data_IF_154921411299
#
_entry.id   IF_154921411299
#
_cell.length_a   1.000
_cell.length_b   1.000
_cell.length_c   1.000
_cell.angle_alpha   90.00
_cell.angle_beta   90.00
_cell.angle_gamma   90.00
#
_symmetry.space_group_name_H-M   'P 1'
#
loop_
_entity.id
_entity.type
_entity.pdbx_description
1 polymer ?
#
# COMPACT_ATOMS: atom_id res chain seq x y z
N UNK A 1 -2.81 -0.70 -50.02
CA UNK A 1 -4.23 -1.48 -49.45
C UNK A 1 -5.14 0.16 -49.17
N UNK A 2 -5.85 -0.57 -49.31
CA UNK A 2 -7.68 0.36 -49.03
C UNK A 2 -8.36 -0.44 -48.62
N UNK A 3 -9.44 0.03 -48.19
CA UNK A 3 -11.03 -0.19 -48.16
C UNK A 3 -12.16 0.58 -48.64
N UNK A 4 -13.05 -0.43 -49.68
CA UNK A 4 -13.71 0.84 -50.41
C UNK A 4 -15.01 0.33 -50.09
N UNK A 5 -16.30 0.93 -50.41
CA UNK A 5 -17.84 1.15 -49.55
C UNK A 5 -18.16 1.01 -51.19
N UNK A 6 -19.23 -0.34 -51.07
CA UNK A 6 -20.19 -0.71 -52.18
C UNK A 6 -21.70 -0.29 -52.06
N UNK A 7 -22.53 -0.86 -53.02
CA UNK A 7 -23.79 -0.43 -52.49
C UNK A 7 -24.30 -1.89 -52.11
N UNK A 8 -23.48 -3.11 -51.98
CA UNK A 8 -23.72 -3.95 -51.50
C UNK A 8 -23.05 -4.74 -50.22
N UNK A 9 -21.90 -3.49 -49.78
CA UNK A 9 -20.82 -4.04 -48.61
C UNK A 9 -19.56 -2.85 -49.21
N UNK A 10 -18.26 -3.98 -48.35
CA UNK A 10 -16.88 -3.27 -48.48
C UNK A 10 -15.89 -4.45 -49.04
N UNK A 11 -15.30 -3.91 -50.33
CA UNK A 11 -14.04 -3.95 -50.48
C UNK A 11 -12.72 -3.86 -49.65
N UNK A 12 -11.72 -4.77 -50.21
CA UNK A 12 -10.15 -4.95 -50.03
C UNK A 12 -9.39 -4.44 -50.86
N UNK A 13 -9.26 -3.68 -51.21
CA UNK A 13 -8.18 -3.32 -52.40
C UNK A 13 -6.70 -3.76 -52.11
N UNK A 14 -5.82 -4.28 -52.99
CA UNK A 14 -4.22 -4.46 -52.39
C UNK A 14 -3.70 -4.26 -53.99
N UNK A 15 -2.78 -3.57 -53.90
CA UNK A 15 -1.81 -4.05 -54.95
C UNK A 15 -0.09 -3.63 -54.27
N UNK A 16 0.27 -4.56 -54.56
CA UNK A 16 1.90 -4.47 -53.93
C UNK A 16 3.01 -3.63 -54.86
N UNK A 17 4.19 -3.99 -54.49
CA UNK A 17 5.08 -2.52 -54.92
C UNK A 17 5.51 -3.69 -56.42
N UNK A 18 6.23 -2.94 -57.26
CA UNK A 18 6.47 -3.11 -58.31
C UNK A 18 7.40 -4.40 -58.05
N UNK A 19 7.57 -5.47 -59.08
CA UNK A 19 8.09 -6.48 -59.04
C UNK A 19 8.12 -7.65 -58.27
N UNK A 20 6.69 -7.17 -57.22
CA UNK A 20 6.11 -8.19 -55.59
C UNK A 20 5.18 -8.16 -56.15
N UNK A 21 3.88 -7.92 -56.88
CA UNK A 21 2.99 -8.05 -57.10
C UNK A 21 2.08 -9.30 -56.70
N UNK A 22 3.00 -10.42 -57.87
CA UNK A 22 2.86 -11.37 -58.35
C UNK A 22 2.66 -12.38 -57.10
N UNK A 23 2.62 -12.35 -55.83
CA UNK A 23 3.31 -13.24 -54.78
C UNK A 23 1.52 -13.29 -54.00
N UNK A 24 0.64 -12.80 -54.54
CA UNK A 24 -0.71 -12.93 -53.31
C UNK A 24 -1.11 -13.82 -54.07
N UNK A 25 -1.41 -13.60 -55.85
CA UNK A 25 -1.78 -14.46 -56.88
C UNK A 25 -1.34 -16.44 -56.59
N UNK A 26 -0.08 -16.23 -56.22
CA UNK A 26 1.04 -16.98 -56.03
C UNK A 26 0.32 -18.03 -54.85
N UNK A 27 0.28 -17.55 -53.81
CA UNK A 27 -0.17 -18.28 -52.31
C UNK A 27 -1.95 -18.56 -52.90
N UNK A 28 -2.74 -17.82 -53.24
CA UNK A 28 -4.31 -18.19 -53.68
C UNK A 28 -4.22 -19.38 -54.84
N UNK A 29 -3.38 -19.60 -55.80
CA UNK A 29 -3.08 -20.57 -56.37
C UNK A 29 -2.69 -22.01 -55.59
N UNK A 30 -1.80 -21.66 -55.24
CA UNK A 30 -0.72 -23.06 -54.31
C UNK A 30 -1.12 -23.41 -52.97
N UNK A 31 -1.93 -22.50 -52.08
CA UNK A 31 -2.29 -22.04 -50.64
C UNK A 31 -3.75 -22.54 -50.61
N UNK A 32 -3.79 -21.79 -51.54
CA UNK A 32 -5.93 -21.89 -52.02
C UNK A 32 -6.14 -20.34 -50.51
N UNK A 33 -5.42 -19.93 -50.29
CA UNK A 33 -5.34 -18.90 -48.94
C UNK A 33 -4.42 -17.61 -49.58
N UNK A 34 -4.57 -16.75 -48.97
CA UNK A 34 -2.98 -15.29 -48.64
C UNK A 34 -3.49 -14.74 -47.85
N UNK A 35 -2.77 -14.23 -47.13
CA UNK A 35 -2.59 -13.40 -45.89
C UNK A 35 -2.44 -11.87 -45.87
N UNK A 36 -2.53 -10.91 -46.71
CA UNK A 36 -2.51 -9.71 -46.31
C UNK A 36 -2.14 -8.98 -45.25
N UNK A 37 -1.03 -7.93 -45.49
CA UNK A 37 -0.56 -7.02 -44.16
C UNK A 37 -0.75 -7.95 -42.59
N UNK A 38 -0.22 -9.23 -42.95
CA UNK A 38 -0.19 -10.04 -41.61
C UNK A 38 -1.38 -10.19 -40.63
N UNK A 39 -2.76 -9.76 -41.53
CA UNK A 39 -3.84 -9.75 -40.87
C UNK A 39 -5.07 -9.85 -41.30
N UNK A 40 -5.51 -9.50 -42.60
CA UNK A 40 -6.60 -9.88 -43.60
C UNK A 40 -5.84 -11.26 -44.15
N UNK A 41 -7.19 -12.45 -44.05
CA UNK A 41 -6.82 -13.77 -44.39
C UNK A 41 -7.99 -13.48 -45.78
N UNK A 42 -7.88 -13.98 -46.73
CA UNK A 42 -8.38 -14.66 -47.78
C UNK A 42 -8.31 -15.18 -48.90
N UNK A 43 -9.55 -16.06 -49.31
CA UNK A 43 -9.10 -17.33 -50.05
C UNK A 43 -10.05 -17.30 -51.36
N UNK A 44 -9.95 -18.02 -52.60
CA UNK A 44 -9.76 -17.77 -53.83
C UNK A 44 -11.03 -16.77 -54.30
N UNK A 45 -12.42 -17.62 -53.05
CA UNK A 45 -13.54 -17.17 -53.85
C UNK A 45 -13.89 -15.58 -52.69
N UNK A 46 -13.01 -15.25 -52.51
CA UNK A 46 -13.02 -13.73 -51.80
C UNK A 46 -12.91 -12.63 -53.32
N UNK A 47 -11.78 -13.47 -54.15
CA UNK A 47 -11.61 -12.17 -54.95
C UNK A 47 -12.25 -12.09 -56.32
N UNK A 48 -12.84 -11.31 -57.38
CA UNK A 48 -13.76 -10.78 -57.69
C UNK A 48 -13.47 -11.25 -58.86
N UNK A 49 -12.29 -10.79 -59.76
CA UNK A 49 -11.83 -10.89 -61.04
C UNK A 49 -10.08 -11.45 -60.75
N UNK A 50 -9.91 -12.53 -60.82
CA UNK A 50 -8.86 -13.69 -60.89
C UNK A 50 -7.96 -13.40 -61.86
N UNK A 51 -6.63 -12.73 -62.00
CA UNK A 51 -5.56 -12.97 -62.91
C UNK A 51 -5.86 -14.63 -63.90
N UNK A 52 -5.76 -13.76 -65.00
CA UNK A 52 -5.54 -14.73 -66.32
C UNK A 52 -3.90 -14.71 -66.89
N UNK A 53 -3.50 -15.91 -67.56
CA UNK A 53 -2.38 -16.18 -68.03
C UNK A 53 -1.80 -14.38 -68.94
N UNK A 54 -2.40 -14.00 -69.41
CA UNK A 54 -2.61 -12.60 -69.99
C UNK A 54 -2.14 -11.08 -69.29
N UNK A 55 -2.29 -11.28 -67.73
CA UNK A 55 -2.59 -9.99 -66.79
C UNK A 55 -1.58 -9.61 -66.44
N UNK A 56 -1.20 -8.11 -66.81
CA UNK A 56 -0.23 -7.54 -66.05
C UNK A 56 -0.32 -7.76 -64.91
N UNK A 57 0.56 -8.14 -64.07
CA UNK A 57 1.22 -8.31 -62.45
C UNK A 57 1.39 -6.82 -62.15
N UNK A 58 2.38 -6.32 -62.75
CA UNK A 58 3.10 -5.19 -62.26
C UNK A 58 1.44 -4.00 -61.28
N UNK A 59 0.69 -3.79 -62.59
CA UNK A 59 -1.13 -2.60 -62.16
C UNK A 59 -1.72 -3.49 -61.84
N UNK A 60 -1.64 -4.93 -61.76
CA UNK A 60 -2.87 -5.32 -61.36
C UNK A 60 -3.33 -5.35 -59.94
N UNK A 61 -4.70 -4.59 -59.51
CA UNK A 61 -5.55 -4.62 -58.17
C UNK A 61 -6.46 -5.59 -57.66
N UNK A 62 -5.64 -6.50 -56.65
CA UNK A 62 -6.52 -7.51 -56.21
C UNK A 62 -7.65 -6.08 -55.32
N UNK A 63 -8.60 -7.16 -55.91
CA UNK A 63 -9.62 -6.86 -55.30
C UNK A 63 -10.83 -8.07 -54.69
N UNK A 64 -11.23 -7.99 -53.19
CA UNK A 64 -11.41 -8.89 -52.25
C UNK A 64 -12.96 -8.41 -51.91
N UNK A 65 -13.97 -9.45 -52.00
CA UNK A 65 -15.04 -8.82 -50.29
C UNK A 65 -14.64 -9.12 -49.29
N UNK A 66 -14.91 -8.16 -48.33
CA UNK A 66 -14.88 -7.49 -47.16
C UNK A 66 -15.60 -8.08 -46.21
N UNK A 67 -16.69 -7.55 -46.30
CA UNK A 67 -17.82 -7.02 -45.62
C UNK A 67 -19.37 -7.13 -46.64
N UNK A 68 -20.29 -7.23 -46.25
CA UNK A 68 -21.70 -7.67 -46.21
C UNK A 68 -21.96 -6.57 -45.57
N UNK A 69 -23.44 -5.79 -45.92
CA UNK A 69 -24.58 -4.87 -45.33
C UNK A 69 -25.35 -5.61 -44.78
N UNK A 70 -25.62 -5.77 -43.82
CA UNK A 70 -26.89 -6.20 -42.81
C UNK A 70 -27.68 -5.42 -41.91
N UNK A 71 -28.61 -4.76 -42.40
CA UNK A 71 -29.37 -3.79 -41.42
C UNK A 71 -28.34 -2.70 -41.66
N UNK A 72 -28.40 -1.99 -40.70
CA UNK A 72 -27.51 -0.97 -40.14
C UNK A 72 -25.90 -1.09 -39.93
N UNK A 73 -25.94 -2.67 -39.95
CA UNK A 73 -24.09 -3.04 -39.74
C UNK A 73 -23.99 -3.18 -40.92
N UNK A 74 -22.50 -3.50 -40.87
CA UNK A 74 -21.14 -4.04 -42.04
C UNK A 74 -21.10 -5.65 -41.41
N UNK A 75 -20.76 -6.77 -41.46
CA UNK A 75 -20.52 -7.97 -40.96
C UNK A 75 -19.02 -8.17 -42.15
N UNK A 76 -18.34 -8.61 -41.18
CA UNK A 76 -17.02 -8.67 -41.20
C UNK A 76 -17.11 -10.19 -41.35
N UNK A 77 -16.64 -11.26 -42.36
CA UNK A 77 -16.34 -12.80 -41.73
C UNK A 77 -15.01 -12.80 -40.53
N UNK A 78 -15.39 -13.76 -39.48
CA UNK A 78 -14.14 -13.57 -38.58
C UNK A 78 -13.01 -14.26 -39.27
N UNK A 79 -12.76 -14.97 -40.27
CA UNK A 79 -11.40 -15.77 -40.90
C UNK A 79 -10.99 -14.74 -41.79
N UNK A 80 -11.02 -13.93 -42.27
CA UNK A 80 -11.02 -12.76 -42.93
C UNK A 80 -9.94 -11.73 -41.84
N UNK A 81 -10.11 -11.53 -40.86
CA UNK A 81 -9.49 -10.88 -39.70
C UNK A 81 -8.73 -11.96 -38.53
N UNK A 82 -8.74 -13.01 -38.90
CA UNK A 82 -7.81 -13.94 -37.81
C UNK A 82 -9.03 -14.17 -36.49
N UNK A 83 -10.40 -13.84 -36.48
CA UNK A 83 -10.92 -14.37 -35.27
C UNK A 83 -11.86 -15.42 -35.70
N UNK A 84 -12.68 -16.33 -34.77
CA UNK A 84 -13.33 -17.23 -34.83
C UNK A 84 -14.85 -16.52 -34.98
N UNK A 85 -14.94 -15.28 -34.29
CA UNK A 85 -16.73 -14.56 -34.29
C UNK A 85 -16.59 -13.55 -35.43
N UNK A 86 -17.36 -13.52 -36.30
CA UNK A 86 -17.56 -12.37 -37.20
C UNK A 86 -17.46 -11.05 -36.44
N UNK A 87 -17.21 -9.89 -37.00
CA UNK A 87 -17.49 -8.77 -36.53
C UNK A 87 -18.09 -7.75 -37.27
N UNK A 88 -19.63 -6.84 -36.58
CA UNK A 88 -20.09 -5.68 -36.97
C UNK A 88 -19.75 -4.90 -36.78
N UNK A 89 -19.73 -3.81 -37.67
CA UNK A 89 -19.56 -2.21 -37.09
C UNK A 89 -20.70 -1.74 -37.97
N UNK A 90 -21.52 -0.90 -37.30
CA UNK A 90 -22.34 0.22 -38.45
C UNK A 90 -21.41 0.89 -39.75
N UNK A 91 -22.97 0.70 -40.59
CA UNK A 91 -22.48 0.99 -42.17
C UNK A 91 -21.69 2.29 -42.19
N UNK A 92 -21.81 3.29 -41.58
CA UNK A 92 -20.98 4.45 -41.93
C UNK A 92 -19.86 4.17 -41.14
N UNK A 93 -19.09 3.18 -40.25
CA UNK A 93 -18.03 3.66 -40.10
C UNK A 93 -16.26 3.41 -41.37
N UNK A 94 -15.77 4.11 -40.96
CA UNK A 94 -14.51 4.08 -42.16
C UNK A 94 -13.54 3.33 -41.76
N UNK A 95 -13.26 2.18 -42.20
CA UNK A 95 -12.54 1.52 -42.14
C UNK A 95 -11.23 1.15 -42.25
N UNK A 96 -10.01 1.24 -41.63
CA UNK A 96 -8.95 1.23 -41.21
C UNK A 96 -8.12 0.47 -40.90
N UNK A 97 -6.84 -0.45 -41.47
CA UNK A 97 -5.84 -1.09 -40.73
C UNK A 97 -5.92 -1.29 -39.22
N UNK A 98 -5.99 0.14 -38.53
CA UNK A 98 -5.64 0.79 -37.52
C UNK A 98 -6.94 -0.28 -36.39
N UNK A 99 -8.17 -0.71 -37.26
CA UNK A 99 -9.14 -1.32 -36.63
C UNK A 99 -8.82 -2.26 -35.99
N UNK A 100 -8.36 -3.18 -36.86
CA UNK A 100 -7.91 -4.69 -36.96
C UNK A 100 -6.67 -5.07 -36.73
N UNK A 101 -5.65 -4.05 -36.54
CA UNK A 101 -4.61 -4.30 -36.27
C UNK A 101 -3.95 -3.37 -35.26
N UNK A 102 -3.52 -4.14 -34.10
CA UNK A 102 -2.32 -3.95 -32.59
C UNK A 102 -1.00 -3.62 -33.61
N UNK A 103 0.24 -3.18 -32.75
CA UNK A 103 1.62 -3.71 -32.75
C UNK A 103 1.89 -4.67 -32.95
N UNK A 104 3.11 -5.30 -33.56
CA UNK A 104 3.40 -6.31 -33.96
C UNK A 104 2.61 -7.45 -34.83
N UNK A 105 1.45 -6.28 -35.91
CA UNK A 105 0.71 -7.46 -36.33
C UNK A 105 0.02 -8.29 -35.43
N UNK A 106 -0.41 -7.92 -34.22
CA UNK A 106 -1.65 -8.66 -33.64
C UNK A 106 -2.76 -8.24 -34.18
N UNK A 107 -3.91 -9.24 -34.55
CA UNK A 107 -5.24 -8.83 -34.84
C UNK A 107 -5.82 -9.17 -33.75
N UNK A 108 -6.74 -7.46 -33.39
CA UNK A 108 -7.45 -7.41 -32.23
C UNK A 108 -8.44 -8.20 -31.98
N UNK A 109 -9.39 -8.69 -33.27
CA UNK A 109 -10.24 -9.58 -32.97
C UNK A 109 -10.11 -10.93 -32.81
N UNK A 110 -8.67 -11.54 -33.06
CA UNK A 110 -8.72 -12.59 -33.10
C UNK A 110 -7.86 -12.68 -31.91
N UNK A 111 -7.29 -11.70 -30.73
CA UNK A 111 -7.25 -11.75 -29.76
C UNK A 111 -7.98 -11.89 -28.90
N UNK A 112 -9.38 -11.09 -29.04
CA UNK A 112 -10.57 -10.74 -28.62
C UNK A 112 -11.57 -12.32 -28.62
N UNK A 113 -11.44 -12.64 -29.82
CA UNK A 113 -12.08 -13.91 -29.84
C UNK A 113 -11.31 -14.90 -28.87
N UNK A 114 -10.51 -15.27 -28.50
CA UNK A 114 -9.52 -16.29 -28.03
C UNK A 114 -9.96 -15.70 -26.41
N UNK A 115 -10.74 -14.56 -26.23
CA UNK A 115 -10.92 -14.78 -24.73
C UNK A 115 -12.49 -14.56 -24.43
N UNK A 116 -12.99 -15.22 -25.38
CA UNK A 116 -14.83 -15.47 -25.26
C UNK A 116 -14.94 -16.99 -25.33
N UNK A 117 -15.93 -17.30 -24.73
CA UNK A 117 -16.34 -18.43 -24.45
C UNK A 117 -17.45 -19.35 -25.40
N UNK A 118 -18.02 -17.52 -26.63
CA UNK A 118 -18.51 -17.62 -27.53
C UNK A 118 -18.64 -17.61 -29.07
N UNK A 119 -19.08 -17.94 -29.95
CA UNK A 119 -19.06 -18.17 -31.85
C UNK A 119 -20.07 -16.23 -31.88
N UNK A 120 -20.80 -15.80 -30.95
CA UNK A 120 -21.86 -15.00 -31.41
C UNK A 120 -21.13 -13.81 -32.05
N UNK A 121 -21.51 -13.27 -32.94
CA UNK A 121 -20.58 -11.58 -33.27
C UNK A 121 -19.94 -10.77 -32.57
N UNK A 122 -19.07 -10.28 -32.96
CA UNK A 122 -18.66 -9.07 -32.03
C UNK A 122 -19.07 -8.24 -32.55
N UNK A 123 -20.24 -7.45 -32.07
CA UNK A 123 -20.50 -6.02 -32.69
C UNK A 123 -19.90 -5.01 -31.68
N UNK A 124 -19.86 -3.60 -32.42
CA UNK A 124 -19.11 -2.60 -32.06
C UNK A 124 -19.18 -1.31 -32.64
N UNK A 125 -20.44 -0.71 -31.59
CA UNK A 125 -20.43 0.47 -32.14
C UNK A 125 -22.40 0.09 -32.36
N UNK A 126 -22.98 1.50 -33.09
CA UNK A 126 -24.43 1.49 -32.85
C UNK A 126 -25.48 1.44 -31.65
N UNK A 127 -27.08 1.41 -32.55
CA UNK A 127 -27.58 1.43 -31.70
C UNK A 127 -28.22 -0.26 -30.83
N UNK A 128 -27.55 -1.36 -31.09
CA UNK A 128 -27.49 -2.91 -30.68
C UNK A 128 -26.73 -3.09 -29.02
N UNK A 129 -27.99 -3.12 -28.20
CA UNK A 129 -27.81 -3.16 -26.61
C UNK A 129 -26.39 -4.13 -26.47
N UNK A 130 -26.17 -5.04 -27.11
CA UNK A 130 -25.04 -6.21 -26.88
C UNK A 130 -23.34 -5.49 -27.32
N UNK A 131 -23.73 -4.28 -27.98
CA UNK A 131 -22.34 -3.50 -28.62
C UNK A 131 -21.64 -3.31 -28.02
N UNK A 132 -20.36 -3.45 -28.03
CA UNK A 132 -19.29 -2.62 -27.25
C UNK A 132 -19.06 -1.29 -28.11
N UNK A 133 -19.75 -0.22 -27.20
CA UNK A 133 -19.65 1.47 -27.15
C UNK A 133 -18.21 1.83 -28.35
N UNK A 134 -18.76 2.19 -29.27
CA UNK A 134 -17.52 2.70 -29.92
C UNK A 134 -16.01 3.48 -29.28
N UNK A 135 -16.45 4.45 -28.38
CA UNK A 135 -15.70 5.15 -27.42
C UNK A 135 -14.88 3.76 -26.76
N UNK A 136 -15.52 3.16 -26.20
CA UNK A 136 -14.81 1.86 -24.84
C UNK A 136 -14.11 1.30 -26.10
N UNK A 137 -14.15 0.77 -27.52
CA UNK A 137 -13.68 0.29 -28.44
C UNK A 137 -12.30 0.99 -28.81
N UNK A 138 -12.49 2.21 -28.91
CA UNK A 138 -10.94 3.52 -29.17
C UNK A 138 -10.12 3.34 -28.09
N UNK A 139 -11.00 3.09 -26.77
CA UNK A 139 -10.15 3.37 -25.68
C UNK A 139 -9.20 2.14 -25.36
N UNK A 140 -9.75 0.40 -25.68
CA UNK A 140 -9.40 -0.43 -26.17
C UNK A 140 -7.85 -0.12 -27.27
N UNK A 141 -8.40 0.51 -28.53
CA UNK A 141 -7.17 0.78 -29.32
C UNK A 141 -5.92 1.09 -28.51
N UNK A 142 -6.11 2.56 -27.69
CA UNK A 142 -5.19 3.17 -27.08
C UNK A 142 -4.16 2.60 -26.52
N UNK A 143 -5.29 1.93 -25.38
CA UNK A 143 -4.47 1.02 -24.53
C UNK A 143 -4.23 -0.31 -24.69
N UNK A 144 -4.07 -1.14 -26.03
CA UNK A 144 -3.43 -2.27 -26.55
C UNK A 144 -1.91 -1.63 -26.34
N UNK A 145 -0.97 -2.93 -25.51
CA UNK A 145 0.66 -2.48 -25.09
C UNK A 145 1.22 -2.41 -26.24
N UNK A 146 2.40 -1.56 -26.33
CA UNK A 146 2.85 -1.43 -27.80
C UNK A 146 3.99 -1.86 -27.49
N UNK A 147 4.79 -2.42 -28.72
CA UNK A 147 6.51 -2.78 -28.38
C UNK A 147 7.18 -2.99 -27.18
N UNK A 148 7.32 -1.60 -26.88
CA UNK A 148 8.14 -0.83 -25.83
C UNK A 148 7.58 -1.52 -24.57
N UNK A 149 6.49 -1.75 -24.12
CA UNK A 149 5.44 -2.19 -23.01
C UNK A 149 5.64 -3.60 -23.07
N UNK A 150 5.38 -4.24 -24.19
CA UNK A 150 5.51 -5.72 -24.21
C UNK A 150 6.90 -6.48 -23.97
N UNK A 151 8.24 -5.71 -24.43
CA UNK A 151 9.48 -5.83 -24.20
C UNK A 151 9.73 -5.41 -22.60
N UNK A 152 9.71 -4.31 -22.01
CA UNK A 152 9.57 -4.18 -20.76
C UNK A 152 8.76 -4.90 -19.62
N UNK A 153 7.41 -5.67 -20.25
CA UNK A 153 7.16 -6.64 -19.16
C UNK A 153 7.84 -8.14 -19.64
N UNK A 154 8.13 -8.56 -20.87
CA UNK A 154 9.04 -9.47 -20.75
C UNK A 154 10.20 -9.46 -19.85
N UNK A 155 11.01 -8.09 -20.07
CA UNK A 155 12.35 -8.24 -19.22
C UNK A 155 11.86 -8.35 -17.59
N UNK A 156 11.10 -7.35 -17.22
CA UNK A 156 10.71 -7.66 -15.88
C UNK A 156 10.29 -8.92 -15.44
N UNK A 157 10.17 -9.73 -16.19
CA UNK A 157 9.82 -11.24 -15.58
C UNK A 157 10.62 -12.06 -15.90
N UNK A 158 11.64 -11.83 -16.62
CA UNK A 158 12.96 -12.48 -16.85
C UNK A 158 13.97 -12.08 -15.46
N UNK A 159 13.85 -10.77 -15.14
CA UNK A 159 14.48 -10.09 -14.00
C UNK A 159 14.12 -10.42 -12.56
N UNK A 160 12.44 -10.93 -12.73
CA UNK A 160 11.93 -11.57 -11.58
C UNK A 160 12.41 -13.21 -11.09
N UNK A 161 12.85 -13.47 -12.20
CA UNK A 161 13.20 -15.09 -11.73
C UNK A 161 14.86 -14.80 -11.89
N UNK A 162 15.06 -14.57 -12.35
CA UNK A 162 16.91 -14.78 -12.63
C UNK A 162 18.05 -13.84 -11.33
N UNK A 163 17.05 -13.04 -11.13
CA UNK A 163 17.55 -11.50 -9.98
C UNK A 163 18.83 -11.53 -9.00
N UNK A 164 17.77 -13.02 -8.39
CA UNK A 164 18.58 -13.87 -7.19
C UNK A 164 19.96 -14.90 -7.50
N UNK A 165 20.12 -15.19 -8.57
CA UNK A 165 21.22 -15.63 -9.16
C UNK A 165 22.42 -15.53 -10.17
N UNK A 166 21.57 -14.17 -10.54
CA UNK A 166 22.61 -13.08 -11.19
C UNK A 166 22.59 -11.94 -11.04
N UNK A 167 24.39 -11.73 -10.69
CA UNK A 167 24.53 -10.58 -9.93
C UNK A 167 24.52 -9.49 -11.35
N UNK A 168 24.46 -8.20 -11.32
CA UNK A 168 24.52 -7.29 -12.34
C UNK A 168 23.21 -7.19 -13.31
N UNK A 169 22.57 -8.09 -12.77
CA UNK A 169 21.20 -7.53 -13.60
C UNK A 169 20.54 -6.09 -13.78
N UNK A 170 19.97 -5.34 -14.41
CA UNK A 170 19.49 -4.08 -15.10
C UNK A 170 18.35 -4.48 -14.56
N UNK A 171 17.84 -3.48 -13.34
CA UNK A 171 16.59 -3.41 -12.87
C UNK A 171 15.17 -3.60 -13.39
N UNK A 172 15.41 -3.89 -14.27
CA UNK A 172 13.63 -4.24 -15.78
C UNK A 172 12.85 -4.31 -14.58
N UNK A 173 12.57 -4.78 -13.41
CA UNK A 173 11.21 -4.49 -12.85
C UNK A 173 10.96 -3.45 -12.65
N UNK A 174 11.99 -2.42 -11.75
CA UNK A 174 11.36 -1.25 -11.34
C UNK A 174 11.22 -0.40 -13.02
N UNK A 175 11.97 -0.19 -14.10
CA UNK A 175 11.84 0.36 -15.32
C UNK A 175 10.05 -0.25 -15.74
N UNK A 176 9.95 -1.66 -15.46
CA UNK A 176 8.34 -1.69 -16.18
C UNK A 176 7.07 -1.12 -15.22
N UNK A 177 7.56 -1.17 -13.70
CA UNK A 177 6.81 -0.87 -12.95
C UNK A 177 6.41 1.13 -12.98
N UNK A 178 7.47 1.84 -13.40
CA UNK A 178 7.66 3.49 -13.32
C UNK A 178 6.98 3.67 -14.65
N UNK A 179 7.38 2.71 -15.74
CA UNK A 179 6.84 2.98 -17.12
C UNK A 179 4.84 3.14 -17.00
N UNK A 180 4.74 1.65 -16.11
CA UNK A 180 3.16 1.85 -15.99
C UNK A 180 2.89 2.48 -14.80
N UNK A 181 3.35 3.46 -13.77
CA UNK A 181 3.00 4.44 -12.99
C UNK A 181 2.84 5.39 -14.45
N UNK A 182 4.08 5.80 -14.76
CA UNK A 182 3.47 6.87 -15.49
C UNK A 182 2.61 7.12 -16.40
N UNK A 183 2.12 6.12 -17.03
CA UNK A 183 0.41 5.43 -17.85
C UNK A 183 -0.75 5.79 -16.95
N UNK A 184 -0.23 5.40 -15.86
CA UNK A 184 -1.56 5.03 -14.92
C UNK A 184 -1.67 6.85 -13.80
N UNK A 185 -0.67 7.42 -13.55
CA UNK A 185 -0.83 8.88 -13.20
C UNK A 185 -2.02 9.67 -13.98
N UNK A 186 -2.18 9.49 -14.87
CA UNK A 186 -2.80 10.31 -15.70
C UNK A 186 -4.93 10.08 -15.48
N UNK A 187 -5.13 9.14 -14.44
CA UNK A 187 -6.59 9.15 -13.89
C UNK A 187 -6.14 8.83 -12.19
N UNK A 188 -6.75 10.50 -11.73
CA UNK A 188 -6.78 10.67 -10.45
C UNK A 188 -6.64 9.71 -9.31
N UNK A 189 -5.54 9.70 -8.48
CA UNK A 189 -5.59 9.13 -7.67
C UNK A 189 -6.74 8.42 -6.76
N UNK A 190 -6.92 7.63 -6.39
CA UNK A 190 -7.88 6.99 -5.24
C UNK A 190 -7.37 7.55 -3.87
N UNK A 191 -8.04 8.83 -3.69
CA UNK A 191 -7.65 9.26 -2.55
C UNK A 191 -8.97 8.59 -1.33
N UNK A 192 -8.50 7.51 -0.25
CA UNK A 192 -9.57 6.84 0.34
C UNK A 192 -9.52 7.96 1.45
N UNK A 193 -10.70 8.09 1.39
CA UNK A 193 -11.97 9.30 2.43
C UNK A 193 -11.34 8.71 3.77
N UNK A 194 -10.68 9.47 4.58
CA UNK A 194 -10.41 9.34 6.12
C UNK A 194 -10.83 10.29 6.41
N UNK A 195 -11.82 11.31 6.53
CA UNK A 195 -12.32 12.20 6.99
C UNK A 195 -12.59 11.74 8.42
N UNK A 196 -13.59 11.24 8.27
CA UNK A 196 -14.10 10.56 9.76
C UNK A 196 -13.11 9.87 10.42
N UNK A 197 -12.29 9.26 10.36
CA UNK A 197 -11.28 8.41 11.51
C UNK A 197 -10.56 9.28 11.89
N UNK A 198 -10.20 10.54 10.95
CA UNK A 198 -9.41 11.48 11.66
C UNK A 198 -9.61 12.47 12.67
N UNK A 199 -11.18 12.77 12.21
CA UNK A 199 -12.24 13.61 13.24
C UNK A 199 -11.93 12.46 14.64
N UNK A 200 -12.32 11.28 14.41
CA UNK A 200 -12.22 10.59 16.22
C UNK A 200 -11.16 10.36 16.85
N UNK A 201 -10.33 10.50 15.59
CA UNK A 201 -8.74 10.48 16.52
C UNK A 201 -8.28 11.76 17.23
N UNK A 202 -8.81 12.93 16.23
CA UNK A 202 -8.55 14.26 16.90
C UNK A 202 -9.63 14.50 18.24
N UNK A 203 -10.50 13.50 18.48
CA UNK A 203 -11.62 13.83 19.44
C UNK A 203 -11.08 13.14 20.98
N UNK A 204 -10.52 12.30 20.41
CA UNK A 204 -9.86 10.93 21.67
C UNK A 204 -8.89 11.95 21.67
N UNK A 205 -7.73 12.25 21.49
CA UNK A 205 -6.34 12.95 22.22
C UNK A 205 -6.90 14.28 22.65
N UNK A 206 -7.78 15.33 21.92
CA UNK A 206 -8.30 16.45 22.76
C UNK A 206 -8.64 16.05 24.39
N UNK A 207 -9.97 15.11 24.08
CA UNK A 207 -10.14 14.71 25.34
C UNK A 207 -8.85 14.31 26.69
N UNK A 208 -8.52 13.11 26.00
CA UNK A 208 -7.46 12.73 26.83
C UNK A 208 -6.55 13.89 27.37
N UNK A 209 -6.19 15.09 26.72
CA UNK A 209 -5.33 16.16 26.82
C UNK A 209 -5.80 17.03 28.46
N UNK A 210 -7.39 16.95 28.11
CA UNK A 210 -7.97 17.44 28.87
C UNK A 210 -7.96 16.61 30.37
N UNK A 211 -8.33 15.80 30.12
CA UNK A 211 -8.48 14.90 31.33
C UNK A 211 -7.00 14.82 32.39
N UNK A 212 -5.72 15.21 31.54
CA UNK A 212 -4.38 15.42 31.94
C UNK A 212 -4.64 16.86 32.68
N UNK A 213 -4.29 17.99 31.94
CA UNK A 213 -4.44 19.14 32.16
C UNK A 213 -5.70 19.16 33.50
N UNK A 214 -7.04 18.73 33.79
CA UNK A 214 -7.97 19.22 34.66
C UNK A 214 -7.13 18.03 36.07
N UNK A 215 -6.54 17.17 35.73
CA UNK A 215 -5.75 16.25 37.00
C UNK A 215 -4.63 17.35 37.80
N UNK A 216 -4.03 17.55 36.67
CA UNK A 216 -2.74 18.66 37.02
C UNK A 216 -3.04 19.72 37.22
N UNK A 217 -4.17 20.39 37.63
CA UNK A 217 -5.01 21.77 38.03
C UNK A 217 -5.72 21.53 39.31
N UNK A 218 -6.51 20.31 38.98
CA UNK A 218 -7.57 20.14 40.12
C UNK A 218 -7.25 19.04 41.48
N UNK A 219 -6.73 18.08 40.81
CA UNK A 219 -6.83 17.05 41.72
C UNK A 219 -5.49 16.30 42.07
N UNK A 220 -4.60 17.57 42.48
CA UNK A 220 -3.00 17.63 43.29
C UNK A 220 -3.17 16.68 44.51
N UNK A 221 -4.23 16.56 45.08
CA UNK A 221 -4.20 16.18 46.28
C UNK A 221 -4.18 14.65 46.11
N UNK A 222 -4.50 14.10 44.94
CA UNK A 222 -4.58 12.39 44.83
C UNK A 222 -3.82 11.45 45.52
N UNK A 223 -4.07 10.72 45.95
CA UNK A 223 -2.87 9.45 46.50
C UNK A 223 -2.25 9.02 45.52
N UNK A 224 -1.28 8.32 45.46
CA UNK A 224 -0.68 7.90 44.01
C UNK A 224 -1.31 6.66 42.83
N UNK A 225 -2.12 6.06 44.14
CA UNK A 225 -2.49 4.65 43.60
C UNK A 225 -4.12 5.13 42.84
N UNK A 226 -4.66 6.40 43.39
CA UNK A 226 -5.31 6.81 42.47
C UNK A 226 -5.26 7.59 40.93
N UNK A 227 -3.96 8.63 41.58
CA UNK A 227 -3.55 8.74 40.45
C UNK A 227 -2.89 7.72 38.89
N UNK A 228 -2.82 6.34 39.66
CA UNK A 228 -2.09 5.41 38.23
C UNK A 228 -3.80 4.75 37.93
N UNK A 229 -4.83 5.44 38.64
CA UNK A 229 -5.80 4.53 38.31
C UNK A 229 -6.46 5.66 37.23
N UNK A 230 -6.36 7.31 37.83
CA UNK A 230 -6.71 7.93 36.87
C UNK A 230 -6.18 7.68 35.02
N UNK A 231 -5.31 7.81 35.07
CA UNK A 231 -4.31 7.44 33.92
C UNK A 231 -4.08 6.09 33.05
N UNK A 232 -4.80 5.16 33.85
CA UNK A 232 -4.73 4.07 33.38
C UNK A 232 -6.54 4.10 32.23
N UNK A 233 -7.36 4.92 32.88
CA UNK A 233 -8.38 4.79 31.66
C UNK A 233 -8.16 5.04 31.01
N UNK A 234 -7.22 5.67 30.11
CA UNK A 234 -6.68 5.74 29.15
C UNK A 234 -5.21 5.56 28.51
N UNK A 235 -4.37 4.70 29.10
CA UNK A 235 -3.26 4.48 28.63
C UNK A 235 -3.10 3.42 27.50
N UNK A 236 -4.01 2.99 27.22
CA UNK A 236 -4.26 1.76 26.12
C UNK A 236 -4.85 2.69 24.89
N UNK A 237 -5.41 3.83 25.25
CA UNK A 237 -5.60 4.94 24.25
C UNK A 237 -4.89 5.75 23.20
N UNK A 238 -3.51 6.31 24.23
CA UNK A 238 -2.28 6.89 24.21
C UNK A 238 -1.64 6.15 23.64
N UNK A 239 -1.20 4.68 24.09
CA UNK A 239 -0.25 3.50 23.16
C UNK A 239 -0.84 2.56 22.81
N UNK A 240 -1.53 2.54 21.44
CA UNK A 240 -2.12 1.77 20.52
C UNK A 240 -1.85 0.69 20.81
N UNK A 241 0.00 -0.04 20.76
CA UNK A 241 0.28 -1.16 20.25
C UNK A 241 -0.03 -1.93 21.27
N UNK A 242 -0.41 -1.32 22.75
CA UNK A 242 -1.23 -2.17 23.74
C UNK A 242 -2.18 -2.87 23.95
N UNK A 243 -2.93 -3.71 24.50
CA UNK A 243 -4.03 -4.23 24.48
C UNK A 243 -4.69 -4.37 25.83
N UNK A 244 -3.74 -5.00 26.48
CA UNK A 244 -4.11 -4.92 28.21
C UNK A 244 -3.06 -4.63 29.40
N UNK A 245 -3.61 -4.24 30.05
CA UNK A 245 -2.87 -3.79 31.87
C UNK A 245 -2.76 -4.96 32.17
N UNK A 246 -1.75 -5.03 32.92
CA UNK A 246 -1.91 -6.57 33.85
C UNK A 246 -1.27 -5.90 34.82
N UNK A 247 -2.01 -5.77 36.31
CA UNK A 247 -1.47 -5.26 37.55
C UNK A 247 -0.76 -6.21 38.27
N UNK A 248 0.36 -5.80 39.19
CA UNK A 248 0.61 -6.37 40.39
C UNK A 248 1.67 -7.62 39.91
N UNK A 249 2.13 -7.88 38.68
CA UNK A 249 2.77 -8.19 38.02
C UNK A 249 4.04 -9.25 38.96
N UNK A 250 3.92 -10.85 39.68
CA UNK A 250 5.45 -10.97 40.13
C UNK A 250 6.27 -11.71 39.22
N UNK A 251 6.87 -10.61 39.26
CA UNK A 251 8.45 -11.61 38.65
C UNK A 251 9.71 -11.97 39.66
N UNK A 252 10.68 -13.09 39.36
CA UNK A 252 11.56 -13.82 40.65
C UNK A 252 12.78 -12.81 40.14
N UNK A 253 13.22 -12.32 41.53
CA UNK A 253 14.87 -12.07 41.94
C UNK A 253 15.16 -13.19 42.38
N UNK A 254 16.35 -13.65 41.25
CA UNK A 254 17.60 -14.82 42.08
C UNK A 254 18.89 -14.62 42.58
N UNK A 255 19.04 -12.76 42.61
CA UNK A 255 20.28 -12.16 42.73
C UNK A 255 20.46 -11.70 44.67
N UNK A 256 18.99 -10.73 44.81
CA UNK A 256 19.51 -9.89 45.90
C UNK A 256 19.91 -10.96 47.36
N UNK A 257 19.59 -12.39 47.01
CA UNK A 257 19.40 -13.07 48.43
C UNK A 257 20.61 -13.75 47.89
N UNK A 258 21.85 -14.12 48.70
CA UNK A 258 23.25 -14.96 48.80
C UNK A 258 23.27 -16.83 48.73
N UNK A 259 21.82 -16.61 49.47
CA UNK A 259 21.47 -18.32 49.74
C UNK A 259 20.37 -18.72 48.60
N UNK A 260 20.31 -18.21 47.42
CA UNK A 260 19.83 -18.41 46.28
C UNK A 260 18.45 -18.84 45.99
N UNK A 261 17.78 -18.00 46.80
CA UNK A 261 16.38 -18.24 46.95
C UNK A 261 16.13 -17.26 46.35
N UNK A 262 14.52 -17.60 45.22
CA UNK A 262 13.90 -16.44 44.80
C UNK A 262 13.42 -15.42 45.99
N UNK A 263 13.76 -14.27 45.38
CA UNK A 263 12.44 -13.04 46.32
C UNK A 263 11.46 -12.39 45.13
N UNK A 264 10.37 -12.51 45.41
CA UNK A 264 8.92 -11.92 44.57
C UNK A 264 9.75 -10.45 44.72
N UNK A 265 9.33 -10.02 43.17
CA UNK A 265 9.40 -8.69 43.13
C UNK A 265 7.84 -8.33 42.43
N UNK A 266 7.46 -7.21 42.30
CA UNK A 266 6.08 -6.43 42.31
C UNK A 266 6.17 -5.76 40.93
N UNK A 267 6.18 -5.75 39.63
CA UNK A 267 5.75 -4.80 38.73
C UNK A 267 4.24 -3.81 38.82
N UNK A 268 4.03 -3.00 39.05
CA UNK A 268 2.73 -2.82 39.63
C UNK A 268 1.81 -2.61 38.17
N UNK A 269 2.61 -2.44 37.02
CA UNK A 269 1.81 -1.96 35.89
C UNK A 269 2.54 -2.66 34.90
N UNK A 270 2.37 -3.69 34.37
CA UNK A 270 3.11 -4.23 32.68
C UNK A 270 2.15 -4.05 31.61
N UNK A 271 2.61 -3.93 30.82
CA UNK A 271 1.37 -3.99 29.04
C UNK A 271 2.09 -5.11 28.35
N UNK A 272 0.79 -5.48 27.81
CA UNK A 272 0.71 -6.62 26.81
C UNK A 272 0.01 -5.68 25.80
N UNK A 273 0.83 -6.22 24.56
CA UNK A 273 1.20 -5.52 22.98
C UNK A 273 0.46 -6.74 22.38
N UNK A 274 0.08 -6.46 21.57
CA UNK A 274 -0.99 -7.20 20.23
C UNK A 274 -0.19 -8.39 19.45
N UNK A 275 1.15 -8.52 19.83
CA UNK A 275 1.97 -9.80 19.44
C UNK A 275 2.00 -10.38 21.01
N UNK A 276 1.77 -10.09 22.49
CA UNK A 276 1.75 -11.09 23.46
C UNK A 276 3.31 -10.63 23.51
N UNK A 277 4.22 -9.45 23.65
CA UNK A 277 4.88 -9.10 24.22
C UNK A 277 5.17 -7.98 25.22
N UNK A 278 5.46 -8.60 26.62
CA UNK A 278 5.25 -7.62 27.75
C UNK A 278 6.34 -6.72 28.13
N UNK A 279 5.99 -5.47 28.36
CA UNK A 279 6.63 -4.30 28.57
C UNK A 279 5.83 -3.74 30.08
N UNK A 280 6.52 -2.69 30.27
CA UNK A 280 6.59 -2.39 31.86
C UNK A 280 6.04 -0.92 31.80
N UNK A 281 5.17 -0.40 32.50
CA UNK A 281 4.96 0.88 32.89
C UNK A 281 5.68 1.25 34.46
N UNK A 282 5.96 2.38 34.55
CA UNK A 282 6.27 3.24 35.70
C UNK A 282 5.36 4.31 35.91
N UNK A 283 5.05 4.57 36.44
CA UNK A 283 3.82 5.82 37.09
C UNK A 283 3.47 6.71 38.50
N UNK A 284 4.72 7.70 37.76
CA UNK A 284 4.62 8.38 39.52
C UNK A 284 3.66 9.31 39.42
N UNK A 285 3.07 9.94 40.27
CA UNK A 285 2.38 10.96 40.44
C UNK A 285 3.10 12.14 40.27
N UNK A 286 2.28 13.41 39.52
CA UNK A 286 3.14 14.53 39.46
C UNK A 286 3.83 15.42 41.21
N UNK A 287 5.07 15.65 41.04
CA UNK A 287 5.68 16.35 42.31
C UNK A 287 6.06 17.41 41.70
N UNK A 288 5.77 18.40 42.50
CA UNK A 288 6.22 19.54 42.11
C UNK A 288 7.97 19.83 42.60
N UNK A 289 8.35 19.46 42.73
CA UNK A 289 9.64 19.36 42.33
C UNK A 289 10.50 18.91 41.09
N UNK A 290 11.28 19.50 40.77
CA UNK A 290 12.06 19.23 39.29
C UNK A 290 12.64 17.83 38.95
N UNK A 291 12.58 17.64 37.82
CA UNK A 291 13.10 16.20 37.40
C UNK A 291 14.33 16.11 37.02
N UNK A 292 15.05 17.64 37.35
CA UNK A 292 16.56 17.88 37.16
C UNK A 292 17.06 18.75 38.35
N UNK A 293 17.95 18.46 39.23
CA UNK A 293 18.34 19.01 40.21
C UNK A 293 18.83 20.27 40.25
N UNK A 294 18.42 21.28 41.23
CA UNK A 294 18.76 22.54 41.57
C UNK A 294 19.66 23.50 40.83
N UNK A 295 20.87 22.78 41.53
CA UNK A 295 22.29 23.02 41.52
C UNK A 295 22.56 22.64 40.07
N UNK A 296 23.39 22.69 39.15
CA UNK A 296 24.31 22.16 38.43
C UNK A 296 25.40 21.48 38.97
N UNK A 297 25.74 20.18 38.30
CA UNK A 297 27.03 19.31 38.61
C UNK A 297 28.19 19.36 37.49
N UNK A 298 29.27 20.42 37.74
CA UNK A 298 30.37 20.76 36.76
C UNK A 298 29.53 21.11 35.51
N UNK A 299 28.86 22.37 35.62
CA UNK A 299 28.09 22.52 34.49
C UNK A 299 26.66 21.90 33.81
N UNK A 300 26.53 21.06 34.12
CA UNK A 300 25.60 19.33 33.86
C UNK A 300 24.65 20.10 34.75
N UNK A 301 23.21 19.67 34.28
CA UNK A 301 22.06 19.73 34.90
C UNK A 301 21.85 18.31 35.11
N UNK A 302 21.71 17.51 36.12
CA UNK A 302 21.79 16.57 36.57
C UNK A 302 20.19 15.66 36.68
N UNK A 303 19.73 14.45 36.75
CA UNK A 303 18.99 13.89 37.41
C UNK A 303 18.85 14.12 38.56
N UNK A 304 16.80 14.15 39.16
CA UNK A 304 16.71 14.43 40.65
C UNK A 304 16.74 12.37 41.16
N UNK A 305 16.45 12.52 42.46
CA UNK A 305 16.69 10.98 43.55
C UNK A 305 15.39 9.98 42.21
N UNK A 306 14.31 11.03 42.50
CA UNK A 306 12.85 10.39 41.93
C UNK A 306 13.51 9.70 40.25
N UNK A 307 13.70 10.80 39.83
CA UNK A 307 14.18 10.42 38.09
C UNK A 307 15.37 9.35 38.21
N UNK A 308 16.36 9.28 39.17
CA UNK A 308 17.45 8.09 38.98
C UNK A 308 16.67 6.90 39.69
N UNK A 309 15.66 7.09 40.89
CA UNK A 309 14.87 6.32 41.26
C UNK A 309 13.82 5.39 40.66
N UNK A 310 13.52 6.06 40.20
CA UNK A 310 12.39 5.47 38.45
C UNK A 310 12.80 4.74 37.65
N UNK A 311 14.44 5.33 36.75
CA UNK A 311 14.96 5.07 36.11
C UNK A 311 15.97 3.20 36.44
N UNK A 312 16.44 3.41 37.61
CA UNK A 312 16.54 2.00 38.64
C UNK A 312 16.06 0.87 38.74
N UNK A 313 14.33 1.60 39.17
CA UNK A 313 13.42 0.47 39.01
C UNK A 313 12.99 -0.81 37.87
N UNK A 314 12.88 0.92 37.11
CA UNK A 314 12.71 0.12 35.53
C UNK A 314 13.55 -1.02 35.01
N UNK A 315 14.54 -0.45 35.00
CA UNK A 315 15.96 -1.33 34.84
C UNK A 315 16.44 -2.39 35.51
N UNK A 316 15.66 -2.66 36.57
CA UNK A 316 15.68 -4.19 37.70
C UNK A 316 14.77 -4.83 37.08
N UNK A 317 13.02 -4.23 36.46
CA UNK A 317 12.25 -5.25 36.36
C UNK A 317 12.57 -5.73 34.77
N UNK A 318 13.29 -4.88 33.96
CA UNK A 318 13.50 -5.42 33.09
C UNK A 318 14.56 -6.43 32.78
N UNK A 319 15.79 -6.30 33.75
CA UNK A 319 16.69 -7.26 34.05
C UNK A 319 15.49 -8.47 34.26
N UNK A 320 15.08 -8.67 35.46
CA UNK A 320 14.32 -9.82 36.00
C UNK A 320 13.50 -10.70 35.01
N UNK A 321 12.60 -9.51 34.43
CA UNK A 321 12.24 -10.34 33.53
C UNK A 321 12.96 -11.17 32.43
N UNK A 322 14.03 -10.13 31.70
CA UNK A 322 14.97 -10.75 30.63
C UNK A 322 15.88 -12.01 31.01
N UNK A 323 15.75 -12.55 32.54
CA UNK A 323 16.44 -13.68 33.30
C UNK A 323 15.30 -14.41 33.75
N UNK A 324 13.79 -13.84 33.57
CA UNK A 324 12.88 -15.31 33.73
C UNK A 324 12.42 -15.99 32.46
N UNK A 325 12.54 -15.32 31.62
CA UNK A 325 13.00 -16.12 30.38
C UNK A 325 11.50 -17.00 29.87
N UNK A 326 11.53 -18.02 29.13
CA UNK A 326 10.53 -19.37 29.13
C UNK A 326 9.92 -19.54 30.47
N UNK A 327 10.24 -19.42 31.40
CA UNK A 327 9.83 -20.23 32.40
C UNK A 327 8.77 -18.94 32.97
N UNK A 328 8.91 -17.39 32.95
CA UNK A 328 8.19 -16.79 32.99
C UNK A 328 7.04 -16.96 32.11
N UNK A 329 7.85 -16.71 31.19
CA UNK A 329 6.30 -16.58 30.24
C UNK A 329 5.25 -17.26 30.13
N UNK A 330 5.44 -19.11 29.95
CA UNK A 330 4.61 -20.14 30.42
C UNK A 330 4.08 -19.80 32.37
N UNK A 331 4.35 -19.33 32.67
CA UNK A 331 3.72 -18.99 34.10
C UNK A 331 2.71 -17.64 34.11
N UNK A 332 3.47 -16.57 33.91
CA UNK A 332 2.62 -15.75 33.58
C UNK A 332 1.27 -15.78 32.73
N UNK A 333 1.71 -16.42 31.38
CA UNK A 333 0.62 -16.95 30.63
C UNK A 333 -0.93 -17.64 31.04
N UNK A 334 -0.04 -18.83 31.93
CA UNK A 334 -1.18 -19.55 32.65
C UNK A 334 -2.36 -18.68 33.92
N UNK A 335 -1.14 -17.68 34.61
CA UNK A 335 -1.96 -16.49 35.24
C UNK A 335 -3.22 -15.98 34.95
N UNK A 336 -2.65 -14.88 33.71
CA UNK A 336 -3.18 -14.22 32.97
C UNK A 336 -4.21 -15.01 31.80
N UNK A 337 -4.44 -15.83 31.56
CA UNK A 337 -5.01 -16.63 30.30
C UNK A 337 -6.62 -16.43 29.87
N UNK A 338 -7.06 -16.12 31.35
CA UNK A 338 -8.72 -15.04 31.23
C UNK A 338 -8.55 -13.53 30.94
N UNK A 339 -7.26 -13.00 30.73
CA UNK A 339 -7.25 -11.75 30.38
C UNK A 339 -6.83 -11.43 28.78
N UNK A 340 -6.31 -12.14 28.41
CA UNK A 340 -5.83 -11.97 27.18
C UNK A 340 -6.39 -12.77 26.18
N UNK A 341 -6.25 -12.27 24.79
CA UNK A 341 -7.32 -13.21 23.45
C UNK A 341 -6.79 -14.89 23.79
N UNK A 342 -7.76 -15.26 23.16
CA UNK A 342 -7.48 -17.08 23.17
C UNK A 342 -6.58 -17.17 21.70
N UNK A 343 -5.80 -18.28 22.67
CA UNK A 343 -4.76 -18.63 22.19
C UNK A 343 -3.58 -17.94 21.94
N UNK A 344 -3.31 -16.50 22.43
CA UNK A 344 -2.16 -15.68 23.16
C UNK A 344 -1.04 -16.36 23.86
N UNK A 345 -0.02 -15.84 23.51
CA UNK A 345 0.98 -16.18 24.62
C UNK A 345 1.94 -14.91 25.09
N UNK A 346 1.81 -14.64 26.52
CA UNK A 346 2.90 -13.73 26.89
C UNK A 346 4.68 -14.23 27.27
N UNK A 347 5.14 -13.02 26.28
CA UNK A 347 5.95 -13.16 25.55
C UNK A 347 7.06 -12.35 25.95
N UNK A 348 8.17 -12.45 26.82
CA UNK A 348 9.66 -11.62 27.43
C UNK A 348 10.49 -11.40 26.35
N UNK A 349 10.08 -10.70 25.03
CA UNK A 349 11.16 -10.54 23.87
C UNK A 349 11.76 -9.11 23.95
N UNK A 350 12.59 -9.18 24.97
CA UNK A 350 13.58 -7.83 24.99
C UNK A 350 12.40 -6.37 25.51
N UNK A 351 12.10 -7.30 26.97
CA UNK A 351 10.98 -5.73 27.38
C UNK A 351 11.52 -4.41 27.04
N UNK A 352 10.36 -3.37 27.20
CA UNK A 352 10.92 -2.11 27.36
C UNK A 352 10.09 -1.25 28.20
N UNK A 353 10.69 -0.67 29.25
CA UNK A 353 9.84 0.46 29.78
C UNK A 353 9.34 1.74 29.10
N UNK A 354 8.25 2.20 29.88
CA UNK A 354 7.79 3.82 30.12
C UNK A 354 7.83 4.15 30.98
N UNK A 355 8.68 5.17 31.57
CA UNK A 355 8.40 6.22 32.50
C UNK A 355 7.63 7.44 32.01
N UNK A 356 6.59 7.89 33.13
CA UNK A 356 5.97 8.83 33.60
C UNK A 356 5.64 9.55 34.95
N UNK A 357 6.53 10.42 34.69
CA UNK A 357 7.13 11.06 36.07
C UNK A 357 6.95 12.49 35.85
N UNK A 358 6.54 13.31 36.95
CA UNK A 358 7.43 14.62 37.30
C UNK A 358 6.81 16.05 36.20
N UNK A 359 7.44 17.11 36.53
CA UNK A 359 6.71 18.15 35.46
C UNK A 359 8.44 18.79 34.89
N UNK A 360 8.33 19.28 33.97
CA UNK A 360 9.73 20.03 33.26
C UNK A 360 9.21 21.34 33.13
N UNK A 361 7.97 21.72 34.33
CA UNK A 361 8.07 23.01 34.84
C UNK A 361 9.07 23.11 35.81
N UNK A 362 10.13 24.01 36.23
CA UNK A 362 11.06 24.70 37.50
C UNK A 362 10.78 25.57 38.28
N UNK A 363 10.68 25.64 39.10
CA UNK A 363 10.38 26.37 40.02
C UNK A 363 9.30 27.61 39.80
N UNK A 364 8.53 26.96 39.29
CA UNK A 364 7.11 28.49 38.49
C UNK A 364 7.44 28.70 37.28
N UNK A 365 8.27 28.64 36.60
CA UNK A 365 9.14 29.06 35.29
C UNK A 365 9.64 27.69 34.23
N UNK A 366 9.17 28.06 33.33
CA UNK A 366 9.77 26.47 32.17
C UNK A 366 11.33 26.35 32.37
N UNK A 367 11.52 25.21 31.71
CA UNK A 367 12.82 24.55 32.14
C UNK A 367 13.74 25.79 30.99
N UNK A 368 14.84 26.00 31.07
CA UNK A 368 15.81 26.66 30.08
C UNK A 368 16.37 25.44 29.48
N UNK A 369 17.16 26.10 28.16
CA UNK A 369 17.18 25.57 26.70
C UNK A 369 18.27 24.47 27.42
N UNK A 370 18.92 25.01 28.39
CA UNK A 370 20.06 24.14 28.34
C UNK A 370 19.79 23.16 29.69
N UNK A 371 18.59 23.50 30.34
CA UNK A 371 17.68 21.81 30.89
C UNK A 371 17.24 20.98 30.19
N UNK A 372 16.48 21.63 28.98
CA UNK A 372 15.84 20.87 27.84
C UNK A 372 16.84 20.21 27.40
N UNK A 373 17.89 20.11 27.24
CA UNK A 373 19.18 19.33 26.00
C UNK A 373 19.59 18.38 26.79
N UNK A 374 19.97 19.18 28.27
CA UNK A 374 20.12 17.72 29.13
C UNK A 374 19.50 16.49 29.46
N UNK A 375 18.19 17.49 29.60
CA UNK A 375 17.08 16.24 29.72
C UNK A 375 16.77 15.64 28.52
N UNK A 376 16.94 15.79 27.32
CA UNK A 376 16.95 15.39 26.48
C UNK A 376 18.06 14.23 25.89
N UNK A 377 19.15 14.26 26.14
CA UNK A 377 20.69 14.06 26.27
C UNK A 377 20.41 12.70 27.46
N UNK A 378 19.74 12.73 28.09
CA UNK A 378 19.17 11.54 29.33
C UNK A 378 18.16 10.74 29.03
N UNK A 379 17.11 11.55 28.14
CA UNK A 379 16.06 10.63 27.50
C UNK A 379 16.81 9.58 26.33
N UNK A 380 17.64 10.62 25.65
CA UNK A 380 18.15 9.43 24.50
C UNK A 380 19.31 8.25 25.05
N UNK A 381 19.88 8.62 26.21
CA UNK A 381 20.28 7.61 26.25
C UNK A 381 19.92 6.03 26.93
N UNK A 382 18.65 6.40 27.22
CA UNK A 382 17.64 4.80 27.30
C UNK A 382 17.14 4.87 26.41
N UNK A 383 16.28 5.61 25.26
CA UNK A 383 16.19 5.19 24.97
C UNK A 383 15.39 3.90 23.53
N UNK A 384 16.69 3.11 23.60
CA UNK A 384 16.68 1.40 23.35
C UNK A 384 16.17 1.09 24.10
N UNK A 385 15.76 1.23 25.61
CA UNK A 385 15.03 0.40 26.65
C UNK A 385 13.74 1.20 27.10
N UNK A 386 13.82 2.51 27.19
CA UNK A 386 13.05 2.88 28.10
C UNK A 386 12.05 4.28 27.04
N UNK A 387 10.95 4.63 27.51
CA UNK A 387 10.43 5.80 27.02
C UNK A 387 10.26 6.93 28.23
N UNK A 388 11.14 7.80 28.69
CA UNK A 388 11.14 8.77 29.83
C UNK A 388 10.43 9.98 29.20
N UNK A 389 8.81 10.01 29.97
CA UNK A 389 8.20 10.94 29.62
C UNK A 389 7.66 12.24 31.09
N UNK A 390 7.66 12.99 31.12
CA UNK A 390 7.02 14.11 31.53
C UNK A 390 5.35 14.29 31.62
N UNK A 391 4.79 14.58 32.59
CA UNK A 391 3.79 15.17 31.80
C UNK A 391 3.04 16.43 31.14
N UNK A 392 4.26 17.33 31.22
CA UNK A 392 4.09 18.18 30.23
C UNK A 392 4.57 17.30 28.61
N UNK A 393 5.86 16.45 28.60
CA UNK A 393 6.05 16.26 27.96
C UNK A 393 4.62 15.24 26.92
N UNK A 394 4.09 14.67 27.65
CA UNK A 394 2.89 14.09 27.32
C UNK A 394 2.12 15.11 26.87
N UNK A 395 1.62 16.05 27.29
CA UNK A 395 0.77 17.10 26.53
C UNK A 395 1.23 17.37 25.62
N UNK A 396 2.86 18.20 25.51
CA UNK A 396 2.83 18.78 24.41
C UNK A 396 3.30 17.37 23.05
N UNK A 397 3.20 16.44 23.40
CA UNK A 397 3.12 15.29 22.14
C UNK A 397 1.18 15.26 21.81
N UNK A 398 0.30 15.41 22.27
CA UNK A 398 -0.83 14.95 21.82
C UNK A 398 -1.24 16.49 21.18
N UNK A 399 -0.66 17.52 21.83
CA UNK A 399 -1.08 19.23 20.77
C UNK A 399 -0.02 18.92 19.57
N UNK A 400 0.82 18.06 19.80
CA UNK A 400 1.68 17.93 18.19
C UNK A 400 0.98 17.23 17.33
N UNK A 401 0.28 16.07 17.91
CA UNK A 401 -0.64 15.14 17.44
C UNK A 401 -1.29 15.44 16.83
N UNK A 402 -2.28 15.95 17.37
CA UNK A 402 -3.90 16.77 17.27
C UNK A 402 -3.75 17.89 15.60
N UNK A 403 -2.35 18.56 16.23
CA UNK A 403 -2.36 19.81 14.71
C UNK A 403 -1.79 18.99 13.70
N UNK A 404 -0.76 18.11 13.48
CA UNK A 404 -0.31 17.05 12.81
C UNK A 404 -1.48 16.23 11.74
N UNK A 405 -3.18 15.70 12.60
CA UNK A 405 -3.64 15.36 12.01
C UNK A 405 -5.00 16.73 11.31
N UNK A 406 -4.88 17.59 11.82
CA UNK A 406 -5.57 19.01 10.73
C UNK A 406 -6.52 19.44 12.34
N UNK A 407 -6.32 19.12 13.72
CA UNK A 407 -6.92 19.58 14.63
C UNK A 407 -6.84 21.11 15.07
N UNK A 408 -7.71 22.08 15.57
CA UNK A 408 -7.24 23.31 16.10
C UNK A 408 -6.62 22.80 17.60
N UNK A 409 -5.58 23.63 17.67
CA UNK A 409 -5.09 24.05 19.35
C UNK A 409 -5.84 24.94 19.83
N UNK A 410 -6.61 24.20 20.75
CA UNK A 410 -7.36 25.19 21.98
C UNK A 410 -5.96 25.58 22.58
N UNK A 411 -5.19 26.51 22.63
CA UNK A 411 -4.36 27.03 22.92
C UNK A 411 -5.22 28.27 23.97
N UNK A 412 -5.63 27.78 25.45
CA UNK A 412 -5.86 29.23 25.81
C UNK A 412 -4.54 29.85 26.03
N UNK A 413 -5.50 31.23 25.26
CA UNK A 413 -4.97 32.33 25.25
C UNK A 413 -4.93 33.12 27.04
N UNK A 414 -3.35 32.34 27.13
CA UNK A 414 -3.60 33.26 28.69
C UNK A 414 -3.40 34.92 28.02
N UNK A 415 -4.82 35.63 28.64
CA UNK A 415 -4.84 37.18 28.64
C UNK A 415 -4.17 37.42 30.02
#
# INVERSE_FOLDING_TARGET
MNFAKTSDGWYFEYQGGADENAWVWTELKNDGSTTISKIFNFVRSDLREPPDDTTDMDDYVYVFDFGKIEGEYVRIPGRMIGSENDVMFPTGTFFKRKLFAAERNISIFGRLSKLLDHRDPIIVGGADPKAIPMEVFEELLRKFPNTYELNRYADARVHTILSTYLDGMKDARGMYEDYLNKKMVVKGGLKLETADLKKLEIEKYVLIRKLINDALENKTDLAEEQWQIYMLSFILLLFPKYIRVLENVTINDYYTREDGKKTPRYIDLALLDANGNLDVIELKKPFDNKILRKGQYRGNNVPTSELSGAIMQAEKYLFHLSKWGIQGERELTKRYAADIPEGMKIRISNPKAIIILGRDTTFGGDMTDGQRLDFEVIKRKYANMMDIITYDDLIRRLDNTIVALGGETVIAKKT
#
